data_IF_781053841621
#
_entry.id   IF_781053841621
#
_cell.length_a   1.000
_cell.length_b   1.000
_cell.length_c   1.000
_cell.angle_alpha   90.00
_cell.angle_beta   90.00
_cell.angle_gamma   90.00
#
_symmetry.space_group_name_H-M   'P 1'
#
loop_
_entity.id
_entity.type
_entity.pdbx_description
1 polymer ?
#
# COMPACT_ATOMS: atom_id res chain seq x y z
N UNK A 1 12.01 -15.89 -19.66
CA UNK A 1 11.80 -15.57 -19.25
C UNK A 1 11.14 -15.83 -18.53
N UNK A 2 11.10 -15.47 -18.18
CA UNK A 2 11.47 -15.10 -17.65
C UNK A 2 10.93 -14.80 -17.06
N UNK A 3 11.19 -14.71 -17.15
CA UNK A 3 11.40 -14.27 -16.68
C UNK A 3 11.17 -13.48 -16.64
N UNK A 4 10.77 -13.27 -17.04
CA UNK A 4 10.85 -12.27 -17.76
C UNK A 4 10.51 -11.67 -18.26
N UNK A 5 9.77 -12.17 -18.76
CA UNK A 5 9.07 -11.56 -19.53
C UNK A 5 7.88 -10.65 -19.48
N UNK A 6 7.55 -10.13 -18.82
CA UNK A 6 6.36 -9.07 -18.21
C UNK A 6 7.52 -8.37 -18.31
N UNK A 7 7.15 -6.90 -18.25
CA UNK A 7 7.96 -5.71 -18.96
C UNK A 7 9.17 -5.37 -17.75
N UNK A 8 9.01 -5.73 -16.83
CA UNK A 8 9.69 -5.77 -15.63
C UNK A 8 10.88 -6.76 -15.56
N UNK A 9 10.42 -7.82 -15.94
CA UNK A 9 11.20 -9.04 -15.83
C UNK A 9 12.30 -9.05 -17.22
N UNK A 10 11.84 -7.79 -18.28
CA UNK A 10 12.79 -8.29 -19.70
C UNK A 10 13.98 -7.66 -18.96
N UNK A 11 14.56 -7.13 -17.36
CA UNK A 11 15.60 -6.47 -16.85
C UNK A 11 16.53 -7.42 -15.75
N UNK A 12 17.64 -7.59 -16.55
CA UNK A 12 18.90 -8.39 -15.37
C UNK A 12 17.97 -8.00 -13.88
N UNK A 13 18.33 -8.93 -12.85
CA UNK A 13 17.58 -8.80 -11.44
C UNK A 13 18.37 -7.64 -10.51
N UNK A 14 19.92 -7.37 -11.10
CA UNK A 14 20.58 -6.56 -10.42
C UNK A 14 19.95 -4.93 -10.77
N UNK A 15 19.39 -4.98 -12.16
CA UNK A 15 18.96 -3.66 -12.38
C UNK A 15 17.64 -3.38 -11.51
N UNK A 16 16.88 -4.02 -11.86
CA UNK A 16 15.31 -4.17 -11.44
C UNK A 16 15.25 -4.02 -10.14
N UNK A 17 16.12 -4.27 -9.83
CA UNK A 17 16.37 -4.07 -8.01
C UNK A 17 16.66 -2.51 -7.91
N UNK A 18 17.58 -2.10 -8.26
CA UNK A 18 18.03 -0.84 -8.56
C UNK A 18 17.18 -0.16 -8.93
N UNK A 19 16.13 -0.28 -10.06
CA UNK A 19 15.02 0.55 -10.15
C UNK A 19 14.40 0.78 -9.46
N UNK A 20 13.94 -0.89 -8.70
CA UNK A 20 13.19 -0.77 -7.13
C UNK A 20 13.06 0.60 -6.75
N UNK A 21 14.06 0.48 -6.15
CA UNK A 21 14.96 1.48 -4.61
C UNK A 21 14.41 2.98 -5.43
N UNK A 22 15.02 3.25 -6.73
CA UNK A 22 14.67 4.37 -7.13
C UNK A 22 13.58 4.83 -7.56
N UNK A 23 12.62 3.95 -8.13
CA UNK A 23 11.64 4.04 -8.37
C UNK A 23 10.55 4.94 -7.53
N UNK A 24 9.05 5.45 -8.03
CA UNK A 24 8.41 6.55 -7.21
C UNK A 24 7.72 5.55 -6.20
N UNK A 25 6.98 5.92 -5.12
CA UNK A 25 6.01 4.78 -4.71
C UNK A 25 4.91 4.33 -5.23
N UNK A 26 4.60 3.22 -4.56
CA UNK A 26 3.38 2.62 -4.72
C UNK A 26 1.91 3.70 -5.28
N UNK A 27 1.52 3.61 -6.56
CA UNK A 27 0.57 4.37 -7.11
C UNK A 27 -0.69 3.78 -6.42
N UNK A 28 -2.02 4.18 -6.35
CA UNK A 28 -3.35 3.77 -6.04
C UNK A 28 -3.70 2.41 -7.11
N UNK A 29 -3.07 2.74 -8.31
CA UNK A 29 -3.52 1.63 -9.29
C UNK A 29 -2.79 0.09 -8.59
N UNK A 30 -1.57 0.46 -8.44
CA UNK A 30 -0.79 -0.41 -7.78
C UNK A 30 -1.36 -1.59 -6.71
N UNK A 31 -1.76 -0.47 -5.88
CA UNK A 31 -2.18 -1.03 -4.81
C UNK A 31 -3.20 -1.66 -4.79
N UNK A 32 -4.57 -1.60 -5.96
CA UNK A 32 -5.49 -2.00 -6.16
C UNK A 32 -5.24 -3.25 -7.13
N UNK A 33 -4.36 -2.91 -8.18
CA UNK A 33 -4.35 -4.20 -8.97
C UNK A 33 -3.40 -5.60 -8.53
N UNK A 34 -2.15 -4.88 -7.62
CA UNK A 34 -1.27 -6.23 -6.89
C UNK A 34 -2.05 -6.14 -6.03
N UNK A 35 -2.15 -5.69 -4.80
CA UNK A 35 -2.29 -6.14 -3.57
C UNK A 35 -4.17 -6.59 -3.76
N UNK A 36 -4.96 -5.84 -4.38
CA UNK A 36 -6.43 -6.01 -3.88
C UNK A 36 -7.19 -5.51 -3.63
N UNK A 37 -6.65 -3.99 -2.42
CA UNK A 37 -6.93 -2.95 -2.09
C UNK A 37 -8.23 -2.61 -3.00
N UNK A 38 -9.20 -2.29 -1.76
CA UNK A 38 -11.03 -1.59 -2.42
C UNK A 38 -10.79 0.09 -2.24
N UNK A 39 -11.28 0.22 -3.00
CA UNK A 39 -11.34 2.16 -2.87
C UNK A 39 -11.67 2.42 -1.56
N UNK A 40 -12.45 2.04 -0.75
CA UNK A 40 -12.76 2.27 0.88
C UNK A 40 -11.06 2.00 1.40
N UNK A 41 -10.60 1.14 1.19
CA UNK A 41 -9.31 0.85 2.29
C UNK A 41 -8.16 1.41 1.68
N UNK A 42 -8.27 2.16 0.30
CA UNK A 42 -7.40 3.33 0.00
C UNK A 42 -7.61 4.68 0.41
N UNK A 43 -8.71 4.85 0.70
CA UNK A 43 -9.22 6.22 1.50
C UNK A 43 -8.95 5.70 3.18
N UNK A 44 -8.95 5.10 3.67
CA UNK A 44 -8.69 4.94 5.12
C UNK A 44 -6.68 4.74 4.80
N UNK A 45 -6.40 4.08 4.05
CA UNK A 45 -4.97 3.92 3.75
C UNK A 45 -4.38 5.43 3.37
N UNK A 46 -4.75 6.45 2.75
CA UNK A 46 -4.29 7.47 2.52
C UNK A 46 -4.14 8.63 3.94
N UNK A 47 -5.01 8.64 4.48
CA UNK A 47 -5.47 9.24 5.67
C UNK A 47 -4.35 8.82 6.59
N UNK A 48 -4.20 7.29 6.78
CA UNK A 48 -3.50 6.86 8.00
C UNK A 48 -2.06 7.28 7.30
N UNK A 49 -1.65 7.13 6.23
CA UNK A 49 -0.17 7.44 6.18
C UNK A 49 0.19 8.99 5.87
N UNK A 50 -1.19 9.71 5.92
CA UNK A 50 -0.46 11.15 6.41
C UNK A 50 -1.02 11.47 7.81
N UNK A 51 -0.84 10.33 8.37
CA UNK A 51 -0.85 10.92 10.42
C UNK A 51 -1.91 10.38 11.29
N UNK A 52 -3.15 10.02 10.12
CA UNK A 52 -4.04 10.72 11.07
C UNK A 52 -4.44 9.39 11.40
N UNK A 53 -5.25 10.02 12.85
CA UNK A 53 -5.70 8.88 13.69
C UNK A 53 -6.46 7.85 13.12
N UNK A 54 -6.94 6.80 13.85
CA UNK A 54 -8.47 5.93 13.69
C UNK A 54 -9.58 6.60 13.64
N UNK A 55 -10.02 8.29 14.86
CA UNK A 55 -10.89 8.48 15.17
C UNK A 55 -10.94 9.07 14.07
N UNK A 56 -9.62 10.59 13.60
CA UNK A 56 -9.85 11.52 12.69
C UNK A 56 -10.53 10.75 11.54
N UNK A 57 -10.07 9.83 11.27
CA UNK A 57 -10.73 8.72 9.64
C UNK A 57 -11.99 8.52 9.68
N UNK A 58 -12.30 8.02 11.06
CA UNK A 58 -13.71 7.43 11.18
C UNK A 58 -15.25 8.67 11.09
N UNK A 59 -14.23 9.59 11.07
CA UNK A 59 -14.97 10.98 11.16
C UNK A 59 -15.08 11.44 10.06
N UNK A 60 -14.19 11.36 9.29
CA UNK A 60 -14.14 12.17 8.11
C UNK A 60 -14.38 11.26 7.01
N UNK A 61 -14.69 10.44 7.30
CA UNK A 61 -15.59 8.93 6.41
C UNK A 61 -17.13 8.90 7.13
N UNK A 62 -17.11 9.35 7.88
CA UNK A 62 -18.61 8.84 8.19
C UNK A 62 -18.88 7.32 8.18
N UNK A 63 -17.88 6.73 8.91
CA UNK A 63 -18.07 5.28 9.33
C UNK A 63 -17.45 5.16 10.95
N UNK A 64 -17.58 4.24 11.52
CA UNK A 64 -17.19 3.43 13.22
C UNK A 64 -15.91 3.17 13.19
N UNK A 65 -15.38 3.22 14.39
CA UNK A 65 -13.42 3.69 14.32
C UNK A 65 -13.55 1.88 14.61
N UNK A 66 -14.61 0.89 14.46
CA UNK A 66 -14.25 -0.60 14.44
C UNK A 66 -14.08 -0.61 12.95
N UNK A 67 -14.84 0.12 11.76
CA UNK A 67 -14.68 -0.03 10.32
C UNK A 67 -13.18 -0.06 10.20
N UNK A 68 -12.84 1.47 10.44
CA UNK A 68 -11.36 1.93 10.38
C UNK A 68 -10.36 0.78 10.68
N UNK A 69 -10.68 0.48 11.71
CA UNK A 69 -9.68 -0.36 12.29
C UNK A 69 -10.28 -1.83 11.32
N UNK A 70 -10.91 -2.46 11.06
CA UNK A 70 -11.34 -3.41 10.31
C UNK A 70 -10.56 -3.21 8.49
N UNK A 71 -10.81 -2.08 8.60
CA UNK A 71 -9.86 -2.23 6.82
C UNK A 71 -8.40 -1.54 7.51
N UNK A 72 -7.99 -1.20 8.63
CA UNK A 72 -6.50 -1.61 8.37
C UNK A 72 -5.87 -2.95 8.46
N UNK A 73 -6.69 -3.56 9.55
CA UNK A 73 -6.33 -4.87 9.83
C UNK A 73 -6.37 -5.56 7.87
N UNK A 74 -7.08 -4.88 7.47
CA UNK A 74 -7.72 -5.82 6.23
C UNK A 74 -6.03 -5.03 5.06
N UNK A 75 -5.87 -4.17 5.35
CA UNK A 75 -4.52 -3.14 4.31
C UNK A 75 -3.48 -4.12 5.01
N UNK A 76 -3.24 -4.19 6.14
CA UNK A 76 -1.97 -4.67 6.71
C UNK A 76 -1.80 -6.27 6.07
N UNK A 77 -2.89 -7.20 6.45
CA UNK A 77 -2.87 -8.36 5.47
C UNK A 77 -2.28 -8.67 4.07
N UNK A 78 -3.22 -7.79 3.45
CA UNK A 78 -3.32 -7.77 1.81
C UNK A 78 -1.95 -7.52 1.57
N UNK A 79 -1.23 -5.98 2.52
CA UNK A 79 0.30 -5.43 1.58
C UNK A 79 1.17 -6.62 2.54
N UNK A 80 0.64 -7.68 3.34
CA UNK A 80 2.12 -8.17 4.36
C UNK A 80 2.77 -7.23 5.39
N UNK A 81 1.92 -6.65 5.83
CA UNK A 81 2.90 -5.56 6.64
C UNK A 81 2.52 -6.04 8.29
N UNK A 82 3.25 -5.81 9.43
CA UNK A 82 2.87 -5.85 10.84
C UNK A 82 3.24 -4.59 11.52
N UNK A 83 3.76 -3.61 10.95
CA UNK A 83 3.92 -2.36 11.91
C UNK A 83 3.07 -0.80 11.03
N UNK A 84 3.32 0.11 11.24
CA UNK A 84 3.40 1.05 10.79
C UNK A 84 4.43 1.33 9.84
N UNK A 85 5.46 1.38 10.97
CA UNK A 85 7.15 1.60 10.21
C UNK A 85 6.77 0.88 8.87
N UNK A 86 6.99 -0.48 8.81
CA UNK A 86 6.53 -1.16 7.72
C UNK A 86 5.86 -0.46 6.46
N UNK A 87 4.47 -0.46 7.00
CA UNK A 87 3.65 0.22 5.48
C UNK A 87 3.87 1.40 5.16
N UNK A 88 4.53 2.45 5.97
CA UNK A 88 4.94 3.66 5.51
C UNK A 88 6.53 3.58 4.65
N UNK A 89 7.17 2.20 5.13
CA UNK A 89 8.74 2.19 4.15
C UNK A 89 7.73 1.21 2.89
N UNK A 90 7.18 0.81 2.86
CA UNK A 90 6.21 0.27 1.71
C UNK A 90 5.55 0.99 0.81
N UNK A 91 5.37 1.96 1.11
CA UNK A 91 5.02 3.13 0.53
C UNK A 91 5.93 4.37 0.03
N UNK A 92 6.79 4.07 0.76
CA UNK A 92 7.78 4.95 0.55
C UNK A 92 8.08 6.21 0.63
N UNK A 93 7.21 6.36 2.02
CA UNK A 93 7.63 7.93 3.36
C UNK A 93 7.88 7.35 4.24
#
# INVERSE_FOLDING_TARGET
RGDFAAPGSSLPGELRDEALKNAVPLTEQDLIERYGLSNRELEVLELFAQGRSANWIADSLVISKNTVRAHLRAIYSKLDVHTRQDLLTLLGR
#
